data_IF_114557210329
#
_entry.id   IF_114557210329
#
_cell.length_a   1.000
_cell.length_b   1.000
_cell.length_c   1.000
_cell.angle_alpha   90.00
_cell.angle_beta   90.00
_cell.angle_gamma   90.00
#
_symmetry.space_group_name_H-M   'P 1'
#
loop_
_entity.id
_entity.type
_entity.pdbx_description
1 polymer ?
#
# COMPACT_ATOMS: atom_id res chain seq x y z
N UNK A 1 -21.07 -60.67 -37.14
CA UNK A 1 -19.98 -60.30 -38.18
C UNK A 1 -18.90 -60.57 -37.09
N UNK A 2 -17.88 -61.20 -37.35
CA UNK A 2 -16.28 -60.97 -36.46
C UNK A 2 -15.28 -59.95 -37.52
N UNK A 3 -14.81 -58.99 -36.16
CA UNK A 3 -13.74 -58.00 -36.75
C UNK A 3 -12.46 -58.96 -37.33
N UNK A 4 -12.03 -58.41 -38.68
CA UNK A 4 -10.81 -58.58 -39.55
C UNK A 4 -9.73 -58.41 -38.79
N UNK A 5 -8.75 -59.15 -38.83
CA UNK A 5 -7.05 -59.30 -38.21
C UNK A 5 -6.64 -57.90 -38.13
N UNK A 6 -6.68 -57.02 -39.37
CA UNK A 6 -5.96 -56.10 -39.51
C UNK A 6 -6.77 -54.36 -38.69
N UNK A 7 -8.12 -54.56 -38.31
CA UNK A 7 -8.89 -54.23 -37.68
C UNK A 7 -8.32 -53.93 -36.17
N UNK A 8 -7.83 -54.71 -35.35
CA UNK A 8 -6.96 -55.21 -34.03
C UNK A 8 -5.91 -54.03 -34.04
N UNK A 9 -5.11 -54.51 -35.36
CA UNK A 9 -3.29 -53.69 -35.32
C UNK A 9 -4.03 -52.02 -36.02
N UNK A 10 -4.64 -51.60 -36.02
CA UNK A 10 -5.05 -50.19 -36.20
C UNK A 10 -5.66 -49.30 -34.65
N UNK A 11 -6.56 -50.50 -34.13
CA UNK A 11 -7.36 -50.47 -32.68
C UNK A 11 -5.92 -50.10 -31.88
N UNK A 12 -5.26 -51.20 -31.64
CA UNK A 12 -4.07 -50.97 -30.45
C UNK A 12 -3.00 -50.08 -31.18
N UNK A 13 -3.01 -49.59 -32.24
CA UNK A 13 -2.00 -48.09 -32.19
C UNK A 13 -2.61 -46.83 -31.95
N UNK A 14 -3.78 -46.58 -32.21
CA UNK A 14 -5.10 -45.54 -31.66
C UNK A 14 -4.59 -45.85 -30.14
N UNK A 15 -4.93 -46.80 -29.37
CA UNK A 15 -4.81 -46.97 -27.95
C UNK A 15 -3.60 -46.42 -27.55
N UNK A 16 -2.30 -47.04 -28.16
CA UNK A 16 -0.67 -47.07 -27.47
C UNK A 16 -0.65 -45.67 -27.76
N UNK A 17 -1.37 -44.57 -28.66
CA UNK A 17 -0.96 -42.93 -29.30
C UNK A 17 -1.79 -41.95 -28.54
N UNK A 18 -3.17 -42.50 -27.30
CA UNK A 18 -3.88 -41.91 -26.79
C UNK A 18 -3.07 -41.87 -25.38
N UNK A 19 -2.72 -42.84 -25.34
CA UNK A 19 -1.90 -43.16 -23.73
C UNK A 19 -0.97 -42.52 -24.10
N UNK A 20 0.45 -42.46 -24.82
CA UNK A 20 0.87 -41.46 -24.93
C UNK A 20 0.55 -39.87 -25.06
N UNK A 21 -0.12 -39.87 -25.27
CA UNK A 21 -0.92 -38.03 -25.19
C UNK A 21 -1.36 -37.77 -23.70
N UNK A 22 -1.78 -38.89 -23.16
CA UNK A 22 -2.25 -38.68 -22.11
C UNK A 22 -0.95 -38.75 -21.14
N UNK A 23 -0.21 -39.17 -21.31
CA UNK A 23 1.45 -39.21 -20.08
C UNK A 23 1.42 -37.82 -20.15
N UNK A 24 1.87 -37.39 -22.05
CA UNK A 24 2.60 -36.12 -22.38
C UNK A 24 2.01 -34.99 -21.55
N UNK A 25 0.34 -35.33 -21.55
CA UNK A 25 -0.29 -34.41 -20.86
C UNK A 25 0.04 -34.08 -19.22
N UNK A 26 -0.36 -35.57 -18.77
CA UNK A 26 0.56 -35.68 -17.15
C UNK A 26 1.83 -34.87 -16.87
N UNK A 27 2.67 -35.38 -17.72
CA UNK A 27 3.84 -35.06 -17.82
C UNK A 27 3.95 -33.35 -17.82
N UNK A 28 3.51 -32.64 -18.51
CA UNK A 28 3.13 -31.36 -18.86
C UNK A 28 2.32 -30.78 -17.56
N UNK A 29 1.38 -31.08 -17.22
CA UNK A 29 0.35 -30.48 -16.00
C UNK A 29 1.75 -30.87 -14.78
N UNK A 30 2.30 -32.27 -14.36
CA UNK A 30 3.25 -31.93 -13.56
C UNK A 30 4.25 -31.10 -13.49
N UNK A 31 5.13 -30.17 -14.78
CA UNK A 31 5.46 -29.46 -15.24
C UNK A 31 5.33 -28.43 -14.58
N UNK A 32 4.10 -27.69 -15.17
CA UNK A 32 3.28 -26.77 -14.36
C UNK A 32 3.16 -26.24 -13.21
N UNK A 33 2.61 -27.70 -12.52
CA UNK A 33 2.70 -27.74 -10.58
C UNK A 33 3.73 -26.96 -10.22
N UNK A 34 5.09 -27.80 -10.62
CA UNK A 34 6.59 -27.97 -10.24
C UNK A 34 7.10 -26.66 -10.11
N UNK A 35 6.74 -25.79 -11.84
CA UNK A 35 6.94 -24.29 -11.92
C UNK A 35 5.83 -23.61 -11.15
N UNK A 36 5.01 -23.19 -10.88
CA UNK A 36 3.81 -22.91 -9.92
C UNK A 36 4.24 -22.84 -8.82
N UNK A 37 4.53 -24.05 -8.03
CA UNK A 37 5.42 -24.24 -6.84
C UNK A 37 6.52 -23.51 -6.45
N UNK A 38 7.53 -23.26 -7.31
CA UNK A 38 9.02 -22.53 -7.39
C UNK A 38 8.71 -21.42 -7.55
N UNK A 39 8.08 -20.81 -8.08
CA UNK A 39 7.75 -19.32 -8.26
C UNK A 39 6.96 -18.88 -6.75
N UNK A 40 5.91 -19.85 -6.60
CA UNK A 40 5.37 -19.59 -4.55
C UNK A 40 6.47 -19.66 -3.61
N UNK A 41 7.59 -20.49 -3.81
CA UNK A 41 8.42 -20.38 -2.74
C UNK A 41 9.54 -19.36 -2.87
N UNK A 42 9.86 -19.00 -3.90
CA UNK A 42 10.58 -17.68 -4.16
C UNK A 42 9.84 -16.36 -3.94
N UNK A 43 8.68 -16.64 -4.33
CA UNK A 43 7.73 -15.22 -3.82
C UNK A 43 7.67 -14.91 -2.37
N UNK A 44 7.85 -15.85 -1.71
CA UNK A 44 7.66 -15.85 0.20
C UNK A 44 9.03 -15.63 0.81
N UNK A 45 10.06 -15.98 -0.08
CA UNK A 45 11.67 -16.01 0.48
C UNK A 45 12.06 -14.55 0.34
N UNK A 46 10.76 -13.16 -0.43
CA UNK A 46 11.60 -12.48 -0.34
C UNK A 46 10.54 -11.35 0.24
N UNK A 47 9.89 -11.79 0.84
CA UNK A 47 8.92 -11.24 2.18
C UNK A 47 10.16 -11.03 3.63
N UNK A 48 11.14 -10.31 3.48
CA UNK A 48 12.15 -9.66 4.20
C UNK A 48 11.81 -8.36 4.36
N UNK A 49 10.76 -8.38 6.03
CA UNK A 49 10.54 -6.67 6.49
C UNK A 49 11.71 -6.10 6.99
N UNK A 50 13.46 -6.67 6.97
CA UNK A 50 14.53 -6.01 7.35
C UNK A 50 15.53 -5.29 6.24
N UNK A 51 15.29 -5.70 5.03
CA UNK A 51 16.33 -5.57 3.97
C UNK A 51 16.14 -3.65 3.07
N UNK A 52 16.82 -3.12 4.07
CA UNK A 52 17.25 -1.59 3.57
C UNK A 52 17.87 -1.52 1.96
N UNK A 53 16.79 -2.21 0.95
CA UNK A 53 16.56 -1.44 -0.32
C UNK A 53 16.53 -0.10 -0.88
N UNK A 54 16.83 0.35 -1.35
CA UNK A 54 17.04 1.94 -1.66
C UNK A 54 15.43 1.99 -2.65
N UNK A 55 15.00 1.50 -3.21
CA UNK A 55 13.32 1.10 -3.43
C UNK A 55 12.48 1.66 -2.38
N UNK A 56 12.82 0.70 -1.20
CA UNK A 56 11.98 0.66 0.22
C UNK A 56 12.02 2.30 0.70
N UNK A 57 13.22 2.53 0.96
CA UNK A 57 13.74 3.73 1.73
C UNK A 57 13.42 5.04 0.64
N UNK A 58 13.36 4.91 -0.59
CA UNK A 58 12.24 6.09 -1.49
C UNK A 58 11.10 6.05 -1.20
N UNK A 59 10.15 4.69 -1.01
CA UNK A 59 8.46 4.22 -0.65
C UNK A 59 8.43 5.51 0.83
N UNK A 60 9.21 5.09 1.74
CA UNK A 60 8.92 5.28 2.96
C UNK A 60 9.47 6.63 3.02
N UNK A 61 10.15 7.45 1.92
CA UNK A 61 10.52 9.15 2.50
C UNK A 61 9.63 9.36 1.70
N UNK A 62 9.08 8.97 0.60
CA UNK A 62 7.63 9.64 -0.21
C UNK A 62 6.82 9.68 0.92
N UNK A 63 6.37 8.81 1.08
CA UNK A 63 4.68 8.82 2.36
C UNK A 63 5.05 9.25 3.49
N UNK A 64 6.48 8.90 4.18
CA UNK A 64 6.53 9.94 4.77
C UNK A 64 5.91 11.61 5.22
N UNK A 65 6.80 12.21 3.87
CA UNK A 65 7.12 13.51 3.67
C UNK A 65 5.24 13.91 3.49
N UNK A 66 4.43 13.01 2.66
CA UNK A 66 3.39 13.49 2.34
C UNK A 66 2.26 13.27 3.94
N UNK A 67 2.61 12.80 4.28
CA UNK A 67 1.65 11.97 5.70
C UNK A 67 1.92 13.30 6.69
N UNK A 68 3.10 13.63 6.85
CA UNK A 68 3.85 14.63 7.70
C UNK A 68 3.00 15.89 7.48
N UNK A 69 3.56 16.38 5.99
CA UNK A 69 2.55 17.56 5.65
C UNK A 69 1.35 17.73 5.56
N UNK A 70 0.87 16.75 5.45
CA UNK A 70 -0.62 16.90 5.62
C UNK A 70 -1.55 16.74 6.93
N UNK A 71 -1.07 15.85 8.04
CA UNK A 71 -1.26 15.84 9.06
C UNK A 71 -1.05 17.13 10.06
N UNK A 72 -0.09 17.80 9.47
CA UNK A 72 0.79 19.34 9.98
C UNK A 72 -0.24 20.18 10.06
N UNK A 73 -0.10 20.12 8.30
CA UNK A 73 -1.44 21.52 7.76
C UNK A 73 -2.96 21.02 8.36
N UNK A 74 -3.32 19.87 8.42
CA UNK A 74 -4.78 20.14 9.31
C UNK A 74 -4.37 20.46 10.79
N UNK A 75 -3.63 19.88 11.81
CA UNK A 75 -3.37 20.66 12.62
C UNK A 75 -3.44 22.17 12.95
N UNK A 76 -2.79 22.67 12.12
CA UNK A 76 -2.61 24.09 11.52
C UNK A 76 -4.30 24.77 11.45
N UNK A 77 -4.49 23.89 10.41
CA UNK A 77 -6.00 24.55 10.20
C UNK A 77 -6.99 24.69 11.48
N UNK A 78 -7.28 23.55 12.23
CA UNK A 78 -7.84 23.46 13.58
C UNK A 78 -7.73 24.07 14.43
N UNK A 79 -6.26 24.50 14.22
CA UNK A 79 -6.15 25.85 15.72
C UNK A 79 -6.46 27.21 15.29
N UNK A 80 -6.45 26.90 13.79
CA UNK A 80 -7.00 28.66 13.31
C UNK A 80 -7.94 28.60 13.20
N UNK A 81 -8.51 27.77 13.18
CA UNK A 81 -10.54 27.59 13.23
C UNK A 81 -10.70 27.59 14.50
N UNK A 82 -10.22 27.10 15.75
CA UNK A 82 -10.48 26.65 17.17
C UNK A 82 -10.35 28.12 17.48
N UNK A 83 -9.31 29.14 17.19
CA UNK A 83 -8.99 30.42 17.37
C UNK A 83 -10.19 31.00 16.91
N UNK A 84 -10.40 31.25 15.56
CA UNK A 84 -12.04 31.82 14.78
C UNK A 84 -13.21 31.82 15.71
N UNK A 85 -13.66 30.67 16.25
CA UNK A 85 -14.59 30.39 16.81
C UNK A 85 -14.87 30.69 18.52
N UNK A 86 -13.53 30.82 19.03
CA UNK A 86 -13.41 31.68 20.58
C UNK A 86 -13.38 33.10 20.84
N UNK A 87 -12.69 33.45 19.43
CA UNK A 87 -12.14 34.94 19.91
C UNK A 87 -13.35 35.60 19.78
N UNK A 88 -13.93 36.95 20.65
CA UNK A 88 -15.03 37.37 20.43
C UNK A 88 -14.56 38.79 20.14
N UNK A 89 -15.67 39.39 19.01
CA UNK A 89 -15.22 40.57 18.51
C UNK A 89 -16.26 41.91 18.88
N UNK A 90 -15.03 42.95 19.80
CA UNK A 90 -15.28 43.91 20.56
C UNK A 90 -15.68 45.02 19.78
N UNK A 91 -17.01 45.31 19.24
CA UNK A 91 -17.85 46.41 18.67
C UNK A 91 -17.47 47.82 18.80
N UNK A 92 -17.05 47.94 19.92
CA UNK A 92 -16.56 49.53 20.75
C UNK A 92 -15.26 49.73 19.65
N UNK A 93 -14.86 48.98 18.95
CA UNK A 93 -13.63 49.78 18.29
C UNK A 93 -13.56 49.18 16.91
N UNK A 94 -13.04 49.76 15.87
CA UNK A 94 -12.97 49.33 14.65
C UNK A 94 -12.31 47.81 14.48
N UNK A 95 -12.98 46.98 13.80
CA UNK A 95 -12.81 45.41 14.08
C UNK A 95 -11.73 45.33 12.77
N UNK A 96 -10.48 44.92 13.18
CA UNK A 96 -9.34 44.30 12.37
C UNK A 96 -10.05 43.40 11.55
N UNK A 97 -9.57 43.24 9.82
CA UNK A 97 -10.29 42.54 8.73
C UNK A 97 -9.50 40.85 9.55
N UNK A 98 -8.48 40.62 10.17
CA UNK A 98 -8.30 39.58 10.75
C UNK A 98 -7.80 39.43 12.53
N UNK A 99 -8.87 38.82 13.15
CA UNK A 99 -8.69 38.85 14.28
C UNK A 99 -8.23 37.48 14.84
N UNK A 100 -6.60 38.28 15.62
CA UNK A 100 -5.35 37.52 15.74
C UNK A 100 -5.55 36.98 17.77
N UNK A 101 -6.81 37.43 18.01
CA UNK A 101 -7.20 37.20 19.49
C UNK A 101 -6.60 37.91 20.42
N UNK A 102 -5.92 37.23 22.07
CA UNK A 102 -5.25 37.49 22.84
C UNK A 102 -4.50 36.79 23.08
N UNK A 103 -3.24 37.06 24.09
CA UNK A 103 -2.17 36.11 24.10
C UNK A 103 -2.80 35.24 25.49
N UNK A 104 -3.87 34.90 25.91
CA UNK A 104 -4.57 34.02 26.78
C UNK A 104 -5.18 32.94 25.63
N UNK A 105 -6.19 33.40 24.72
CA UNK A 105 -6.66 33.10 23.82
C UNK A 105 -5.43 31.85 22.82
N UNK A 106 -4.07 32.60 22.21
CA UNK A 106 -3.23 32.10 21.59
C UNK A 106 -3.15 30.99 22.51
N UNK A 107 -2.27 30.78 23.94
CA UNK A 107 -2.34 29.43 25.11
C UNK A 107 -3.41 28.20 24.56
N UNK A 108 -5.02 28.72 24.40
CA UNK A 108 -5.58 27.57 24.43
C UNK A 108 -4.70 26.59 22.67
N UNK A 109 -4.09 27.43 22.27
CA UNK A 109 -4.15 26.18 20.69
C UNK A 109 -2.17 25.71 20.92
N UNK A 110 -1.80 25.90 21.75
CA UNK A 110 -0.54 25.15 22.05
C UNK A 110 -0.57 23.83 21.89
N UNK A 111 -1.35 22.92 21.97
CA UNK A 111 -1.58 21.95 22.25
C UNK A 111 -1.83 21.33 20.33
N UNK A 112 -2.56 22.15 19.76
CA UNK A 112 -2.53 22.38 18.38
C UNK A 112 -1.25 22.64 17.57
N UNK A 113 -0.55 23.44 18.04
CA UNK A 113 0.56 24.22 17.47
C UNK A 113 2.18 23.13 17.91
N UNK A 114 1.41 22.33 19.05
CA UNK A 114 2.72 21.81 19.54
C UNK A 114 2.69 20.37 18.54
N UNK A 115 1.64 20.06 18.25
CA UNK A 115 1.67 18.91 17.63
C UNK A 115 1.93 18.73 15.88
N UNK A 116 1.35 20.17 15.39
CA UNK A 116 2.19 20.58 14.32
C UNK A 116 3.31 20.59 14.09
N UNK A 117 3.98 21.22 14.83
CA UNK A 117 5.69 21.36 15.14
C UNK A 117 6.13 19.68 15.38
N UNK A 118 5.76 18.76 15.77
CA UNK A 118 6.33 17.59 16.65
C UNK A 118 6.07 16.42 15.06
N UNK A 119 4.65 17.09 14.32
CA UNK A 119 4.76 16.53 13.00
C UNK A 119 5.54 16.80 11.98
N UNK A 120 5.76 17.84 11.88
CA UNK A 120 7.12 18.38 11.12
C UNK A 120 8.28 17.99 11.39
N UNK A 121 8.79 18.34 12.36
CA UNK A 121 9.82 17.87 13.12
C UNK A 121 9.96 16.61 12.94
N UNK A 122 9.03 15.46 12.54
CA UNK A 122 9.26 14.13 12.55
C UNK A 122 9.53 13.71 11.14
N UNK A 123 9.54 14.90 10.51
CA UNK A 123 9.64 14.86 8.53
C UNK A 123 11.00 15.11 8.53
N UNK A 124 11.40 16.24 9.18
CA UNK A 124 12.75 16.49 9.12
C UNK A 124 13.84 15.77 9.67
N UNK A 125 13.88 15.03 10.88
CA UNK A 125 14.85 15.09 11.60
C UNK A 125 15.00 13.93 11.27
N UNK A 126 13.87 12.75 10.29
CA UNK A 126 14.39 11.02 9.39
C UNK A 126 15.30 11.52 8.51
#
# INVERSE_FOLDING_TARGET
MQPQSGDYVIIFRKLSYKENIYLKKLQLHILLVILTMIIVMVSVSSCSTKKNTWSRRAYHNMTCHYNVFWNGKNSLYDGAEALTQKVIDNYKVVLRVYNYGTLQEAQSLNSQMDRAIKKASIGIQR
#
